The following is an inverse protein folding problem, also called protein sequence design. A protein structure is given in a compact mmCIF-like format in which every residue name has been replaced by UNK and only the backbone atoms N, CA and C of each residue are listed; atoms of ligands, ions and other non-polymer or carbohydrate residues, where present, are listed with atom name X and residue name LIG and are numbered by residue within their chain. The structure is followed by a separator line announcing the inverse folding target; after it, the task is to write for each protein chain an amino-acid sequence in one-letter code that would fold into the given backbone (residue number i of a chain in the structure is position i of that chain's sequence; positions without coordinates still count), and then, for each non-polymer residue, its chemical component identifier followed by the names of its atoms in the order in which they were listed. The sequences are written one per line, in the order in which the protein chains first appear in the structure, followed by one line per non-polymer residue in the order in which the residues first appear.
data_IF_803267740687
#
_entry.id   IF_803267740687
#
_cell.length_a   1.000
_cell.length_b   1.000
_cell.length_c   1.000
_cell.angle_alpha   90.00
_cell.angle_beta   90.00
_cell.angle_gamma   90.00
#
_symmetry.space_group_name_H-M   'P 1'
#
loop_
_entity.id
_entity.type
_entity.pdbx_description
1 polymer ?
#
# COMPACT_ATOMS: atom_id res chain seq x y z
N UNK A 1 1.69 -7.34 -14.26
CA UNK A 1 1.42 -6.37 -15.08
C UNK A 1 2.52 -5.48 -14.62
N UNK A 2 3.23 -5.67 -16.24
CA UNK A 2 4.87 -4.86 -15.82
C UNK A 2 4.22 -2.92 -15.07
N UNK A 3 4.68 -2.70 -14.38
CA UNK A 3 4.45 -1.31 -13.07
C UNK A 3 4.93 -0.23 -14.12
N UNK A 4 5.55 -0.34 -15.42
CA UNK A 4 5.45 1.10 -16.14
C UNK A 4 4.35 1.23 -16.81
N UNK A 5 3.30 0.76 -17.04
CA UNK A 5 2.07 0.42 -17.59
C UNK A 5 1.04 1.54 -16.31
N UNK A 6 1.59 1.33 -15.40
CA UNK A 6 0.83 2.29 -14.51
C UNK A 6 0.69 3.65 -14.70
N UNK A 7 1.80 4.35 -15.04
CA UNK A 7 2.08 5.54 -14.81
C UNK A 7 2.06 6.28 -16.55
N UNK A 8 2.37 5.42 -17.25
CA UNK A 8 2.54 6.09 -18.45
C UNK A 8 1.48 6.63 -19.18
N UNK A 9 -0.16 5.88 -18.78
CA UNK A 9 -1.29 6.63 -19.15
C UNK A 9 -1.29 8.61 -18.86
N UNK A 10 -0.77 8.78 -17.61
CA UNK A 10 -0.78 9.73 -17.23
C UNK A 10 0.19 11.04 -17.69
N UNK A 11 1.12 10.62 -18.65
CA UNK A 11 2.40 11.43 -19.05
C UNK A 11 2.22 12.47 -20.87
N UNK A 12 0.87 11.90 -20.56
CA UNK A 12 0.13 12.49 -21.87
C UNK A 12 0.03 13.93 -22.42
N UNK A 13 -0.05 14.55 -20.92
CA UNK A 13 -0.44 15.87 -20.74
C UNK A 13 0.53 16.74 -20.61
N UNK A 14 1.96 16.18 -20.85
CA UNK A 14 3.24 17.11 -20.69
C UNK A 14 4.43 16.81 -21.16
N UNK A 15 3.77 15.96 -22.08
CA UNK A 15 4.62 15.56 -23.22
C UNK A 15 5.57 16.64 -24.50
N UNK A 16 6.20 17.60 -24.11
CA UNK A 16 7.46 17.86 -24.28
C UNK A 16 8.61 17.97 -23.68
N UNK A 17 9.60 17.15 -23.96
CA UNK A 17 10.65 16.74 -23.65
C UNK A 17 11.44 17.47 -23.34
N UNK A 18 10.79 18.55 -22.86
CA UNK A 18 12.20 20.07 -22.29
C UNK A 18 11.55 20.64 -21.17
N UNK A 19 10.59 20.29 -20.76
CA UNK A 19 10.18 21.22 -19.60
C UNK A 19 10.79 20.71 -18.50
N UNK A 20 11.17 21.39 -17.54
CA UNK A 20 11.45 21.21 -16.11
C UNK A 20 10.62 20.72 -15.20
N UNK A 21 9.14 20.98 -15.28
CA UNK A 21 8.00 20.03 -14.77
C UNK A 21 8.16 18.43 -15.27
N UNK A 22 7.83 17.98 -16.20
CA UNK A 22 8.22 17.00 -16.81
C UNK A 22 9.18 15.73 -16.39
N UNK A 23 10.82 16.71 -15.95
CA UNK A 23 11.66 16.29 -15.77
C UNK A 23 11.15 15.93 -14.24
N UNK A 24 11.18 16.96 -13.26
CA UNK A 24 11.00 16.44 -12.05
C UNK A 24 9.71 15.85 -11.97
N UNK A 25 9.14 15.61 -12.53
CA UNK A 25 7.53 14.77 -12.64
C UNK A 25 8.20 13.28 -12.60
N UNK A 26 8.78 13.07 -13.94
CA UNK A 26 9.70 11.83 -14.09
C UNK A 26 10.58 11.23 -13.13
N UNK A 27 11.40 11.84 -12.39
CA UNK A 27 12.25 11.33 -12.04
C UNK A 27 11.62 11.63 -10.08
N UNK A 28 10.68 11.94 -9.76
CA UNK A 28 9.68 11.34 -8.76
C UNK A 28 9.26 10.55 -9.07
N UNK A 29 8.70 10.49 -10.06
CA UNK A 29 7.27 9.10 -10.71
C UNK A 29 8.76 8.01 -10.17
N UNK A 30 9.74 8.04 -11.00
CA UNK A 30 11.04 7.10 -10.91
C UNK A 30 11.24 6.26 -9.38
N UNK A 31 11.13 6.99 -8.52
CA UNK A 31 11.50 6.48 -7.17
C UNK A 31 10.17 5.65 -6.92
N UNK A 32 9.06 6.35 -7.19
CA UNK A 32 7.98 5.31 -7.24
C UNK A 32 7.78 4.31 -7.18
N UNK A 33 8.21 3.94 -9.09
CA UNK A 33 8.42 2.85 -9.65
C UNK A 33 9.50 2.03 -8.94
N UNK A 34 10.34 2.80 -8.20
CA UNK A 34 11.35 1.90 -7.73
C UNK A 34 11.10 1.33 -6.57
N UNK A 35 10.45 1.74 -5.88
CA UNK A 35 10.07 1.16 -4.31
C UNK A 35 8.86 0.11 -4.44
N UNK A 36 7.81 0.72 -5.65
CA UNK A 36 7.24 0.05 -5.90
C UNK A 36 7.32 -1.95 -6.67
N UNK A 37 8.04 -1.66 -7.71
CA UNK A 37 9.45 -2.79 -8.34
C UNK A 37 9.98 -3.92 -6.87
N UNK A 38 10.60 -2.96 -6.25
CA UNK A 38 11.22 -3.73 -5.20
C UNK A 38 10.79 -4.05 -4.44
N UNK A 39 9.47 -3.62 -3.83
CA UNK A 39 8.47 -4.32 -2.58
C UNK A 39 7.92 -5.78 -3.71
N UNK A 40 7.12 -5.37 -4.99
CA UNK A 40 6.98 -6.38 -5.85
C UNK A 40 7.44 -8.10 -5.35
N UNK A 41 9.19 -7.46 -5.66
CA UNK A 41 10.01 -8.63 -6.11
C UNK A 41 9.99 -8.82 -4.71
N UNK A 42 10.34 -8.31 -3.98
CA UNK A 42 10.32 -8.51 -2.08
C UNK A 42 9.41 -9.84 -1.97
N UNK A 43 8.23 -9.31 -2.42
CA UNK A 43 6.32 -10.19 -1.78
C UNK A 43 6.55 -11.38 -2.70
N UNK A 44 6.66 -11.53 -3.94
CA UNK A 44 6.62 -12.46 -4.60
C UNK A 44 7.58 -13.42 -4.51
N UNK A 45 8.40 -13.29 -4.26
CA UNK A 45 10.13 -14.08 -3.24
C UNK A 45 9.66 -14.48 -2.11
N UNK A 46 8.15 -14.29 -1.72
CA UNK A 46 7.87 -15.22 -0.38
C UNK A 46 6.90 -16.34 -1.19
N UNK A 47 7.88 -17.53 -0.59
CA UNK A 47 7.41 -19.10 -0.89
C UNK A 47 6.41 -19.50 -0.03
N UNK A 48 5.49 -20.43 0.00
CA UNK A 48 4.21 -21.04 0.63
C UNK A 48 5.13 -22.01 1.47
N UNK A 49 6.22 -22.52 1.55
CA UNK A 49 6.73 -22.66 1.61
C UNK A 49 7.81 -22.24 3.10
N UNK A 50 8.16 -21.39 2.81
CA UNK A 50 8.79 -20.69 3.92
C UNK A 50 7.87 -19.91 4.92
N UNK A 51 6.59 -19.97 4.36
CA UNK A 51 5.29 -19.36 5.57
C UNK A 51 4.79 -20.59 6.42
N UNK A 52 5.13 -21.83 5.62
CA UNK A 52 4.57 -22.68 6.16
C UNK A 52 5.53 -23.52 7.55
N UNK A 53 6.89 -23.17 7.20
CA UNK A 53 8.30 -23.75 8.05
C UNK A 53 8.42 -22.86 9.81
N UNK A 54 7.92 -21.52 9.13
CA UNK A 54 8.37 -20.72 10.54
C UNK A 54 7.58 -20.89 11.48
N UNK A 55 8.44 -21.33 12.49
CA UNK A 55 7.95 -21.59 13.79
C UNK A 55 7.69 -20.19 14.68
N UNK A 56 8.14 -19.28 14.59
CA UNK A 56 8.26 -17.62 15.36
C UNK A 56 7.37 -17.22 14.60
N UNK A 57 6.07 -16.76 15.02
CA UNK A 57 5.06 -15.81 14.40
C UNK A 57 5.24 -14.58 14.20
N UNK A 58 6.22 -14.09 15.31
CA UNK A 58 6.10 -12.70 15.31
C UNK A 58 7.44 -12.28 14.20
N UNK A 59 8.76 -12.78 14.15
CA UNK A 59 9.71 -12.88 13.24
C UNK A 59 8.83 -13.31 12.02
N UNK A 60 8.01 -14.11 11.61
CA UNK A 60 7.22 -14.36 10.33
C UNK A 60 6.44 -13.00 10.01
N UNK A 61 5.97 -12.21 10.90
CA UNK A 61 4.85 -10.89 10.75
C UNK A 61 6.06 -9.93 10.38
N UNK A 62 6.98 -9.77 11.05
CA UNK A 62 8.10 -8.83 10.75
C UNK A 62 8.46 -8.43 9.75
N UNK A 63 8.59 -9.74 9.03
CA UNK A 63 9.05 -10.42 7.51
C UNK A 63 8.30 -10.24 6.52
N UNK A 64 6.98 -10.39 6.88
CA UNK A 64 5.93 -9.95 6.26
C UNK A 64 5.98 -8.61 5.89
N UNK A 65 5.21 -7.61 6.97
CA UNK A 65 4.85 -6.11 7.04
C UNK A 65 6.47 -5.54 6.54
N UNK A 66 7.74 -5.32 6.92
CA UNK A 66 8.94 -4.72 6.39
C UNK A 66 9.47 -5.20 5.20
N UNK A 67 8.75 -6.18 4.24
CA UNK A 67 8.78 -6.59 3.17
C UNK A 67 7.90 -5.99 2.05
N UNK A 68 6.63 -5.08 2.59
CA UNK A 68 5.39 -5.14 1.75
C UNK A 68 5.57 -3.85 1.73
N UNK A 69 5.61 -2.65 2.63
CA UNK A 69 5.07 -1.75 2.81
C UNK A 69 6.55 -0.39 3.22
N UNK A 70 7.55 -0.39 3.95
CA UNK A 70 8.17 0.37 4.24
C UNK A 70 8.92 1.06 3.65
N UNK A 71 9.10 0.68 2.10
CA UNK A 71 9.97 1.66 0.82
C UNK A 71 8.80 2.51 0.35
N UNK A 72 7.70 1.75 0.16
CA UNK A 72 6.50 2.63 -0.36
C UNK A 72 6.48 3.50 0.37
N UNK A 73 5.98 3.39 1.88
CA UNK A 73 6.13 5.04 2.69
C UNK A 73 6.96 5.79 3.03
N UNK A 74 7.80 5.12 3.04
CA UNK A 74 9.37 6.24 2.95
C UNK A 74 8.98 7.08 1.78
N UNK A 75 8.99 6.62 0.58
CA UNK A 75 9.19 7.63 -0.22
C UNK A 75 7.78 8.37 -0.94
N UNK A 76 6.48 7.61 -0.31
CA UNK A 76 5.08 8.43 -0.39
C UNK A 76 5.58 9.78 0.71
N UNK A 77 6.01 9.56 2.35
CA UNK A 77 6.26 10.67 2.87
C UNK A 77 6.91 11.77 2.61
N UNK A 78 8.13 11.10 1.72
CA UNK A 78 9.24 12.32 0.67
C UNK A 78 8.40 12.96 -0.66
N UNK A 79 7.37 12.39 -0.79
CA UNK A 79 6.35 12.70 -2.47
C UNK A 79 5.59 13.84 -2.03
N UNK A 80 5.10 13.63 -0.30
CA UNK A 80 4.31 14.43 0.42
C UNK A 80 4.76 15.70 0.99
N UNK A 81 6.10 15.24 1.44
CA UNK A 81 6.58 16.99 1.78
C UNK A 81 7.09 17.59 0.63
N UNK A 82 7.43 17.09 -0.79
CA UNK A 82 7.88 17.68 -1.86
C UNK A 82 6.15 18.45 -2.92
N UNK A 83 4.84 17.65 -2.57
CA UNK A 83 3.99 18.52 -2.57
C UNK A 83 3.74 19.39 -1.84
N UNK A 84 3.74 19.56 -0.85
CA UNK A 84 3.52 20.62 0.47
C UNK A 84 4.48 21.72 -0.05
N UNK A 85 5.45 21.25 -0.08
CA UNK A 85 6.87 22.40 -0.19
C UNK A 85 6.66 23.11 -1.80
N UNK A 86 5.67 22.65 -2.58
CA UNK A 86 6.15 22.72 -4.12
C UNK A 86 4.33 24.00 -3.75
N UNK A 87 3.43 23.31 -2.94
CA UNK A 87 2.38 24.14 -3.07
C UNK A 87 2.68 25.67 -1.84
N UNK A 88 3.42 25.36 -0.81
CA UNK A 88 3.64 26.67 -0.62
C UNK A 88 4.71 27.44 -1.53
N UNK A 89 5.72 26.88 -1.89
CA UNK A 89 6.96 27.78 -2.21
C UNK A 89 5.87 28.42 -3.85
N UNK A 90 4.99 27.61 -4.77
CA UNK A 90 4.61 28.49 -5.79
C UNK A 90 3.54 29.23 -5.52
N UNK A 91 2.67 28.55 -4.88
CA UNK A 91 1.50 29.09 -4.79
C UNK A 91 1.32 30.22 -3.44
N UNK A 92 1.81 30.20 -2.54
CA UNK A 92 2.00 31.44 -1.67
C UNK A 92 3.09 32.73 -1.53
N UNK A 93 3.82 32.20 -2.24
CA UNK A 93 5.16 33.05 -2.59
C UNK A 93 5.30 33.45 -3.99
N UNK A 94 4.68 32.78 -5.31
CA UNK A 94 5.06 33.09 -6.57
C UNK A 94 3.74 33.64 -7.06
N UNK A 95 2.26 33.08 -6.81
CA UNK A 95 1.75 33.55 -6.95
C UNK A 95 0.62 34.86 -6.58
N UNK A 96 1.07 35.24 -5.52
CA UNK A 96 0.83 36.29 -4.76
C UNK A 96 0.97 37.68 -5.61
N UNK A 97 2.25 37.05 -5.71
CA UNK A 97 3.15 38.69 -6.31
C UNK A 97 2.96 39.17 -7.89
N UNK A 98 2.44 37.57 -8.27
CA UNK A 98 2.09 37.48 -10.05
C UNK A 98 1.23 39.05 -10.64
N UNK A 99 1.03 39.31 -11.31
CA UNK A 99 0.35 40.21 -11.97
C UNK A 99 0.74 40.14 -13.68
N UNK A 100 -1.03 40.23 -14.94
CA UNK A 100 -1.99 40.32 -14.17
C UNK A 100 -2.78 39.27 -14.03
N UNK A 101 -3.63 39.16 -13.27
CA UNK A 101 -4.61 38.98 -12.32
C UNK A 101 -4.91 37.17 -13.30
N UNK A 102 -5.33 37.60 -14.53
CA UNK A 102 -5.40 36.48 -15.45
C UNK A 102 -4.25 35.61 -15.77
N UNK A 103 -3.13 36.18 -15.96
CA UNK A 103 -1.82 35.08 -15.64
C UNK A 103 -1.83 34.12 -14.82
N UNK A 104 -2.19 34.87 -13.43
CA UNK A 104 -1.97 34.26 -11.85
C UNK A 104 -3.08 33.40 -11.75
N UNK A 105 -4.39 33.49 -12.29
CA UNK A 105 -5.02 32.35 -12.37
C UNK A 105 -5.36 31.40 -13.43
N UNK A 106 -4.43 31.06 -14.46
CA UNK A 106 -3.78 30.53 -15.11
C UNK A 106 -2.82 29.50 -14.39
N UNK A 107 -1.57 30.37 -13.90
CA UNK A 107 -0.53 29.65 -13.20
C UNK A 107 -1.28 29.15 -12.24
N UNK A 108 -2.22 29.44 -11.07
CA UNK A 108 -2.74 28.87 -10.31
C UNK A 108 -3.56 27.14 -10.79
N UNK A 109 -4.32 27.15 -11.78
CA UNK A 109 -4.88 26.21 -12.45
C UNK A 109 -3.77 25.08 -12.66
N UNK A 110 -2.22 25.88 -12.88
CA UNK A 110 -1.78 24.76 -14.24
C UNK A 110 -1.08 23.99 -12.74
N UNK A 111 -0.86 25.11 -11.52
CA UNK A 111 -0.04 23.95 -10.42
C UNK A 111 -0.97 22.88 -9.23
N UNK A 112 -1.98 23.50 -9.72
CA UNK A 112 -3.32 22.57 -9.08
C UNK A 112 -3.69 20.97 -9.63
N UNK A 113 -3.37 21.25 -11.08
CA UNK A 113 -3.34 20.46 -11.79
C UNK A 113 -2.34 19.14 -12.05
N UNK A 114 -0.94 20.00 -11.65
CA UNK A 114 0.28 19.33 -11.40
C UNK A 114 0.05 18.57 -10.06
N UNK A 115 -0.27 19.78 -8.92
CA UNK A 115 -0.24 18.67 -7.47
C UNK A 115 -1.38 17.19 -7.74
N UNK A 116 -2.27 17.98 -8.28
CA UNK A 116 -3.78 16.45 -8.55
C UNK A 116 -3.16 15.13 -9.40
N UNK A 117 -2.00 15.57 -10.23
CA UNK A 117 -0.95 14.36 -11.28
C UNK A 117 -0.28 13.76 -9.89
N UNK A 118 0.26 14.48 -9.06
CA UNK A 118 1.14 13.60 -8.21
C UNK A 118 0.63 12.78 -7.22
N UNK A 119 -0.25 13.64 -6.46
CA UNK A 119 -1.15 12.96 -5.56
C UNK A 119 -2.02 11.47 -5.81
N UNK A 120 -2.31 12.13 -7.51
CA UNK A 120 -2.96 10.53 -8.21
C UNK A 120 -1.80 9.67 -7.99
N UNK A 121 -0.47 9.86 -8.54
CA UNK A 121 0.57 8.87 -8.52
C UNK A 121 0.78 8.46 -7.11
N UNK A 122 1.01 9.21 -5.67
CA UNK A 122 0.42 8.84 -5.03
C UNK A 122 -0.19 7.46 -4.27
N UNK A 123 -1.61 7.75 -4.45
CA UNK A 123 -2.51 6.95 -4.57
C UNK A 123 -2.04 5.78 -5.41
N UNK A 124 -1.91 5.72 -6.14
CA UNK A 124 -1.78 4.53 -7.00
C UNK A 124 -0.30 3.73 -6.77
N UNK A 125 0.06 4.05 -5.58
CA UNK A 125 1.87 3.47 -4.91
C UNK A 125 0.93 2.80 -3.82
N UNK A 126 0.06 3.48 -3.10
CA UNK A 126 -0.71 3.28 -1.41
C UNK A 126 -1.50 1.98 -2.29
N UNK A 127 -2.58 1.95 -3.22
CA UNK A 127 -3.21 1.26 -3.71
C UNK A 127 -2.40 -0.24 -3.82
N UNK A 128 -1.28 -0.20 -4.94
CA UNK A 128 -0.41 -1.57 -4.71
C UNK A 128 0.24 -2.18 -3.61
N UNK A 129 0.65 -0.99 -2.87
CA UNK A 129 0.95 -1.40 -1.65
C UNK A 129 -0.10 -2.00 -0.98
N UNK A 130 -1.09 -2.09 -0.87
CA UNK A 130 -2.50 -2.85 -0.34
C UNK A 130 -2.44 -3.88 -1.05
N UNK A 131 -2.21 -3.83 -2.39
CA UNK A 131 -2.57 -5.15 -3.38
C UNK A 131 -1.51 -6.19 -2.98
N UNK A 132 -0.07 -6.02 -2.74
CA UNK A 132 0.67 -6.48 -2.27
C UNK A 132 0.92 -6.94 -0.80
N UNK A 133 0.65 -6.60 0.04
CA UNK A 133 -0.32 -6.90 1.53
C UNK A 133 -0.95 -7.73 1.82
N UNK A 134 -2.41 -7.75 0.94
CA UNK A 134 -3.44 -8.99 0.44
C UNK A 134 -2.87 -10.04 -0.03
N UNK A 135 -2.28 -10.47 -0.98
CA UNK A 135 -1.25 -10.72 -1.62
C UNK A 135 -0.40 -11.91 -0.59
N UNK A 136 0.27 -11.59 0.43
CA UNK A 136 0.87 -12.12 1.30
C UNK A 136 0.02 -12.25 2.10
N UNK A 137 -0.75 -11.72 2.73
CA UNK A 137 -1.78 -12.25 3.77
C UNK A 137 -2.56 -13.14 3.23
N UNK A 138 -3.35 -13.29 1.95
CA UNK A 138 -3.98 -14.55 1.31
C UNK A 138 -3.26 -15.80 1.21
N UNK A 139 -1.63 -16.04 0.90
CA UNK A 139 -0.53 -16.76 1.16
C UNK A 139 -0.56 -17.39 2.32
N UNK A 140 -0.51 -16.55 3.31
CA UNK A 140 -0.58 -17.16 5.18
C UNK A 140 -1.67 -17.64 5.45
N UNK A 141 -2.99 -17.49 5.05
CA UNK A 141 -3.97 -17.68 5.32
C UNK A 141 -4.41 -19.35 4.92
N UNK A 142 -3.65 -19.52 3.71
CA UNK A 142 -3.86 -20.45 2.90
C UNK A 142 -2.81 -21.79 3.61
N UNK A 143 -1.83 -20.92 4.27
CA UNK A 143 -0.79 -21.73 4.43
C UNK A 143 -1.15 -22.72 5.89
N UNK A 144 -2.04 -21.62 6.74
CA UNK A 144 -2.15 -21.71 8.14
C UNK A 144 -3.22 -22.05 8.41
N UNK A 145 -4.20 -22.23 7.49
CA UNK A 145 -6.29 -22.45 8.29
C UNK A 145 -6.21 -23.26 6.97
N UNK A 146 -6.61 -24.65 7.85
CA UNK A 146 -7.07 -25.61 7.59
C UNK A 146 -8.56 -26.76 7.64
N UNK A 147 -9.24 -27.35 6.85
CA UNK A 147 -10.19 -27.65 6.80
C UNK A 147 -10.65 -27.87 8.38
N UNK A 148 -10.07 -28.58 8.95
CA UNK A 148 -10.04 -29.18 10.24
C UNK A 148 -10.04 -28.12 11.49
N UNK A 149 -9.81 -26.75 11.17
CA UNK A 149 -10.24 -25.72 11.87
C UNK A 149 -11.42 -25.68 12.19
N UNK A 150 -12.26 -25.56 10.88
CA UNK A 150 -13.83 -25.00 11.04
C UNK A 150 -14.69 -27.05 11.08
N UNK A 151 -14.02 -27.52 10.43
CA UNK A 151 -14.57 -29.44 11.11
C UNK A 151 -13.63 -29.72 11.83
N UNK A 152 -13.93 -30.08 13.00
CA UNK A 152 -12.99 -30.90 13.80
C UNK A 152 -13.58 -32.23 13.85
N UNK A 153 -12.74 -32.84 13.79
CA UNK A 153 -13.19 -34.13 14.05
C UNK A 153 -13.90 -34.77 15.44
N UNK A 154 -14.07 -35.91 15.53
CA UNK A 154 -15.59 -36.20 16.76
C UNK A 154 -14.88 -35.83 18.01
N UNK A 155 -13.41 -36.75 17.92
CA UNK A 155 -12.41 -37.14 19.08
C UNK A 155 -11.76 -35.67 19.47
N UNK A 156 -11.79 -34.36 18.43
CA UNK A 156 -11.09 -33.09 18.64
C UNK A 156 -12.34 -32.61 19.58
N UNK A 157 -13.65 -32.72 19.93
CA UNK A 157 -14.45 -32.07 20.18
C UNK A 157 -14.43 -32.08 21.51
N UNK A 158 -14.42 -33.01 21.88
CA UNK A 158 -14.18 -33.19 23.53
C UNK A 158 -12.91 -33.10 24.15
N UNK A 159 -11.82 -32.36 23.59
CA UNK A 159 -10.82 -32.05 24.08
C UNK A 159 -10.72 -30.38 24.28
N UNK A 160 -12.22 -29.63 24.03
CA UNK A 160 -12.26 -28.21 24.10
C UNK A 160 -11.38 -27.42 22.75
N UNK A 161 -11.53 -28.14 22.05
CA UNK A 161 -10.81 -27.47 20.53
C UNK A 161 -11.67 -26.63 19.78
N UNK A 162 -12.81 -26.31 20.07
CA UNK A 162 -14.15 -25.13 19.63
C UNK A 162 -14.07 -24.05 20.49
N UNK A 163 -13.45 -23.41 19.31
CA UNK A 163 -13.63 -21.80 19.78
C UNK A 163 -12.16 -21.51 20.22
N UNK A 164 -11.44 -22.08 20.37
CA UNK A 164 -9.98 -21.52 20.02
C UNK A 164 -9.19 -20.81 19.01
N UNK A 165 -8.63 -19.55 19.36
CA UNK A 165 -7.76 -18.77 18.20
C UNK A 165 -7.10 -20.02 17.04
N UNK A 166 -7.63 -19.67 16.09
CA UNK A 166 -6.70 -20.80 14.67
C UNK A 166 -5.27 -19.68 14.83
N UNK A 167 -4.18 -20.81 14.53
CA UNK A 167 -2.27 -19.64 14.21
C UNK A 167 -2.79 -19.07 13.01
N UNK A 168 -3.63 -19.21 12.21
CA UNK A 168 -4.09 -18.19 10.51
C UNK A 168 -4.09 -17.07 11.14
N UNK A 169 -5.30 -17.35 12.26
CA UNK A 169 -6.21 -15.87 12.77
C UNK A 169 -5.26 -14.87 13.52
N UNK A 170 -3.94 -15.59 14.49
CA UNK A 170 -3.19 -14.85 15.15
C UNK A 170 -2.13 -14.37 14.17
N UNK A 171 -1.51 -14.82 13.31
CA UNK A 171 -0.65 -13.96 12.26
C UNK A 171 -1.56 -13.09 11.47
N UNK A 172 -2.76 -13.18 11.02
CA UNK A 172 -3.56 -12.47 10.26
C UNK A 172 -3.49 -11.00 11.26
N UNK A 173 -3.76 -11.15 12.73
CA UNK A 173 -3.74 -9.91 13.42
C UNK A 173 -2.96 -9.43 13.85
N UNK A 174 -1.80 -10.10 13.67
CA UNK A 174 -0.37 -9.47 13.59
C UNK A 174 0.28 -8.69 12.62
N UNK A 175 -0.28 -9.27 11.46
CA UNK A 175 0.02 -8.38 10.26
C UNK A 175 0.03 -7.40 10.15
N UNK A 176 -1.87 -7.43 10.26
CA UNK A 176 -2.66 -6.38 10.48
C UNK A 176 -2.33 -5.35 11.37
N UNK A 177 -1.94 -5.61 12.49
CA UNK A 177 -1.28 -4.53 13.71
C UNK A 177 0.12 -3.85 13.13
N UNK A 178 0.81 -4.71 12.70
CA UNK A 178 2.07 -4.59 12.07
C UNK A 178 1.90 -3.31 10.61
N UNK A 179 0.94 -3.77 10.01
CA UNK A 179 0.67 -2.73 9.10
C UNK A 179 0.13 -1.34 9.65
N UNK A 180 -0.58 -1.79 10.68
CA UNK A 180 -1.56 -0.39 11.24
C UNK A 180 -0.33 0.43 11.63
N UNK A 181 1.09 -0.08 12.40
CA UNK A 181 1.86 0.65 13.22
C UNK A 181 2.62 1.31 12.61
N UNK A 182 3.18 1.07 11.00
CA UNK A 182 3.93 1.16 10.27
C UNK A 182 3.31 2.29 9.37
N UNK A 183 1.66 2.11 9.24
CA UNK A 183 1.40 3.49 8.92
C UNK A 183 1.34 4.49 9.52
N UNK A 184 0.39 4.54 10.84
CA UNK A 184 1.33 5.72 12.00
C UNK A 184 2.54 5.81 11.85
N UNK A 185 3.51 4.98 11.81
CA UNK A 185 4.83 5.90 11.99
C UNK A 185 5.53 6.14 10.99
N UNK A 186 5.35 5.95 9.81
CA UNK A 186 6.04 6.11 8.38
C UNK A 186 4.94 6.75 7.46
N UNK A 187 3.93 6.52 7.42
CA UNK A 187 3.01 7.24 5.90
C UNK A 187 2.84 8.57 6.30
N UNK A 188 2.62 9.31 7.15
CA UNK A 188 2.36 10.90 7.53
C UNK A 188 0.85 10.92 7.32
N UNK A 189 0.31 12.08 8.32
CA UNK A 189 -0.76 13.08 8.47
C UNK A 189 -1.86 12.50 7.43
N UNK A 190 -2.00 13.08 6.12
CA UNK A 190 -2.69 13.25 5.24
C UNK A 190 -2.97 11.86 4.51
N UNK A 191 -2.08 10.65 3.98
CA UNK A 191 -2.20 9.54 4.06
C UNK A 191 -2.84 8.46 4.52
N UNK A 192 -2.82 8.46 5.88
CA UNK A 192 -2.91 7.69 7.30
C UNK A 192 -4.75 7.21 6.91
N UNK A 193 -5.55 8.09 6.98
CA UNK A 193 -6.99 7.86 6.83
C UNK A 193 -7.47 6.62 5.19
N UNK A 194 -7.12 7.77 4.39
CA UNK A 194 -7.21 6.90 2.98
C UNK A 194 -6.85 5.42 2.68
N UNK A 195 -5.81 5.83 3.42
CA UNK A 195 -4.92 3.88 3.23
C UNK A 195 -5.64 3.12 4.05
N UNK A 196 -5.75 3.08 5.69
CA UNK A 196 -6.22 2.67 6.32
C UNK A 196 -8.01 2.13 6.23
N UNK A 197 -8.36 3.02 5.36
CA UNK A 197 -10.02 2.59 5.20
C UNK A 197 -10.01 2.18 3.84
N UNK A 198 -8.96 2.04 3.01
CA UNK A 198 -8.76 1.33 1.54
C UNK A 198 -8.06 -0.13 1.67
N UNK A 199 -7.25 0.00 3.35
CA UNK A 199 -6.64 -1.25 3.59
C UNK A 199 -8.14 -2.36 4.12
N UNK A 200 -8.40 -1.48 5.36
CA UNK A 200 -9.58 -2.35 6.04
C UNK A 200 -10.67 -3.10 4.59
N UNK A 201 -10.80 -2.50 4.03
CA UNK A 201 -11.71 -2.14 3.06
C UNK A 201 -11.05 -3.84 2.05
N UNK A 202 -10.52 -3.78 2.04
CA UNK A 202 -9.79 -4.66 1.05
C UNK A 202 -9.15 -5.81 2.07
N UNK A 203 -9.09 -6.00 3.18
CA UNK A 203 -8.73 -6.86 4.42
C UNK A 203 -10.39 -7.76 4.40
N UNK A 204 -11.22 -7.18 4.68
CA UNK A 204 -12.24 -7.07 4.97
C UNK A 204 -12.94 -8.27 3.69
N UNK A 205 -12.78 -7.84 2.58
CA UNK A 205 -13.08 -8.50 1.39
C UNK A 205 -11.75 -10.06 0.61
N UNK A 206 -10.87 -9.76 1.61
CA UNK A 206 -10.17 -10.90 1.78
C UNK A 206 -10.70 -11.89 1.94
N UNK A 207 -11.15 -11.59 3.65
CA UNK A 207 -11.19 -12.43 4.69
C UNK A 207 -13.02 -13.04 4.36
N UNK A 208 -13.64 -12.39 3.74
CA UNK A 208 -14.82 -12.74 3.04
C UNK A 208 -14.64 -13.91 1.92
N UNK A 209 -13.96 -13.57 1.31
CA UNK A 209 -13.77 -14.58 0.15
C UNK A 209 -12.74 -16.27 0.68
N UNK A 210 -12.32 -15.64 1.55
CA UNK A 210 -11.60 -16.78 2.34
C UNK A 210 -12.42 -17.77 3.24
N UNK A 211 -12.96 -16.81 3.94
CA UNK A 211 -14.29 -18.02 4.90
C UNK A 211 -15.14 -18.62 4.00
N UNK A 212 -15.31 -17.78 2.95
CA UNK A 212 -16.39 -18.44 1.96
C UNK A 212 -15.92 -19.36 1.38
N UNK A 213 -15.25 -20.15 0.83
CA UNK A 213 -14.11 -21.17 0.86
C UNK A 213 -14.32 -22.18 1.41
N UNK A 214 -14.90 -22.45 3.10
CA UNK A 214 -14.93 -23.63 3.73
C UNK A 214 -16.23 -24.05 3.93
N UNK A 215 -15.98 -25.62 4.07
CA UNK A 215 -17.34 -25.92 5.12
C UNK A 215 -17.39 -26.07 6.59
N UNK A 216 -18.63 -25.45 7.45
CA UNK A 216 -18.62 -25.60 8.75
C UNK A 216 -19.38 -26.76 9.12
N UNK A 217 -19.17 -27.22 10.37
CA UNK A 217 -19.68 -28.62 10.94
C UNK A 217 -20.72 -27.26 11.71
#
# INVERSE_FOLDING_TARGET
RSVQKLFSSNSSRYASSCSLLDQVYQYLIAMLQTAMDDTDKKCGSISLFSLTSEADLEALTDKIVGTSLDHIFEVVSLFSSYISRLQASVGDAILEDLEPQSLRDKCAESLENFIALLESSVAQALTFGISNCLQVFGKVMKARQIRTDFCPRDDDMDMGGLGKVTPACTIAVQCISAVHRLCVTQLGGPNIVPFMNGFGDNVFQALRIHFGSFTYN
#
